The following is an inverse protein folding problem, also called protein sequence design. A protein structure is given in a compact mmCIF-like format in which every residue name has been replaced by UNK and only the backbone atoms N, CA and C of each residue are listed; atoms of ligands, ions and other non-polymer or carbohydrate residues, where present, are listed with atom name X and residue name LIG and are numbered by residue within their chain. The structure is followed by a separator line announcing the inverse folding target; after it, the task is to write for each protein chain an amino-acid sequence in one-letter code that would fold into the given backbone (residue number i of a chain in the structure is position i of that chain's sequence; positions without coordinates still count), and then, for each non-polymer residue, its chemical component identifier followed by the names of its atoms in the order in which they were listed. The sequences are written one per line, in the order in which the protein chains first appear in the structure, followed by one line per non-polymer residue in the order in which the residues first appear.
data_IF_369656730778
#
_entry.id   IF_369656730778
#
_cell.length_a   1.000
_cell.length_b   1.000
_cell.length_c   1.000
_cell.angle_alpha   90.00
_cell.angle_beta   90.00
_cell.angle_gamma   90.00
#
_symmetry.space_group_name_H-M   'P 1'
#
loop_
_entity.id
_entity.type
_entity.pdbx_description
1 polymer ?
#
# COMPACT_ATOMS: atom_id res chain seq x y z
N UNK A 1 -36.38 4.63 -2.22
CA UNK A 1 -35.45 5.60 -2.35
C UNK A 1 -34.31 5.43 -2.72
N UNK A 2 -33.48 5.53 -3.49
CA UNK A 2 -32.09 5.18 -3.29
C UNK A 2 -31.10 6.09 -2.92
N UNK A 3 -30.56 6.56 -1.75
CA UNK A 3 -29.73 7.13 -1.88
C UNK A 3 -28.81 7.47 -2.71
N UNK A 4 -28.46 8.71 -3.19
CA UNK A 4 -27.50 8.94 -4.12
C UNK A 4 -26.38 8.37 -3.59
N UNK A 5 -25.52 7.87 -3.97
CA UNK A 5 -23.96 7.42 -3.55
C UNK A 5 -23.39 9.01 -3.36
N UNK A 6 -23.23 9.43 -2.15
CA UNK A 6 -22.06 10.84 -2.36
C UNK A 6 -20.91 10.28 -2.35
N UNK A 7 -19.90 11.07 -3.33
CA UNK A 7 -18.92 11.07 -3.61
C UNK A 7 -17.81 11.73 -2.33
N UNK A 8 -16.94 10.59 -1.57
CA UNK A 8 -16.59 10.81 -0.27
C UNK A 8 -15.11 9.90 -0.29
N UNK A 9 -14.56 9.52 -1.38
CA UNK A 9 -13.77 9.17 -1.19
C UNK A 9 -12.18 10.07 -1.33
N UNK A 10 -11.31 10.39 -0.55
CA UNK A 10 -10.33 11.06 -1.44
C UNK A 10 -9.13 9.83 -1.81
N UNK A 11 -9.13 10.07 -3.03
CA UNK A 11 -7.65 9.40 -3.45
C UNK A 11 -6.14 10.31 -2.95
N UNK A 12 -5.28 9.31 -2.85
CA UNK A 12 -4.12 9.50 -2.89
C UNK A 12 -3.14 8.30 -3.49
N UNK A 13 -2.27 8.99 -4.46
CA UNK A 13 -1.15 8.66 -5.62
C UNK A 13 0.15 9.18 -5.35
N UNK A 14 0.94 8.19 -4.65
CA UNK A 14 2.25 8.14 -4.45
C UNK A 14 2.82 7.97 -5.87
N UNK A 15 3.41 8.98 -6.39
CA UNK A 15 4.50 8.80 -7.74
C UNK A 15 5.89 9.00 -7.60
N UNK A 16 6.85 8.22 -7.84
CA UNK A 16 8.26 8.13 -8.39
C UNK A 16 9.10 7.69 -10.02
N UNK A 17 9.33 8.29 -10.89
CA UNK A 17 9.41 8.01 -12.13
C UNK A 17 8.44 7.10 -12.42
N UNK A 18 7.20 7.69 -12.67
CA UNK A 18 6.12 6.61 -12.71
C UNK A 18 5.68 6.52 -14.68
N UNK A 19 6.04 7.52 -15.16
CA UNK A 19 5.51 8.35 -16.31
C UNK A 19 4.78 7.19 -17.41
N UNK A 20 5.91 5.72 -17.02
CA UNK A 20 4.77 4.35 -17.90
C UNK A 20 3.43 4.47 -17.85
N UNK A 21 3.00 4.23 -16.34
CA UNK A 21 1.95 3.76 -15.78
C UNK A 21 1.21 5.04 -15.44
N UNK A 22 1.17 6.20 -14.72
CA UNK A 22 0.53 6.90 -14.46
C UNK A 22 -0.55 7.71 -14.85
N UNK A 23 0.12 7.78 -16.39
CA UNK A 23 -1.47 8.08 -17.42
C UNK A 23 -3.36 7.40 -17.33
N UNK A 24 -2.55 6.13 -17.42
CA UNK A 24 -3.62 4.92 -16.99
C UNK A 24 -4.32 4.84 -15.84
N UNK A 25 -3.34 5.03 -15.06
CA UNK A 25 -3.79 5.23 -13.45
C UNK A 25 -5.19 6.60 -13.00
N UNK A 26 -4.31 7.75 -13.23
CA UNK A 26 -4.98 8.90 -13.18
C UNK A 26 -6.28 8.60 -14.51
N UNK A 27 -6.13 8.34 -15.30
CA UNK A 27 -7.47 8.23 -15.86
C UNK A 27 -8.69 7.24 -15.46
N UNK A 28 -8.06 6.04 -15.06
CA UNK A 28 -9.06 5.48 -14.32
C UNK A 28 -9.33 5.64 -12.86
N UNK A 29 -8.82 6.16 -12.25
CA UNK A 29 -8.89 6.97 -10.77
C UNK A 29 -10.06 7.85 -11.01
N UNK A 30 -9.87 8.75 -12.01
CA UNK A 30 -10.73 10.19 -12.35
C UNK A 30 -12.15 9.61 -13.00
N UNK A 31 -12.21 8.02 -13.32
CA UNK A 31 -13.63 7.75 -13.70
C UNK A 31 -14.00 7.02 -12.48
N UNK A 32 -13.73 6.90 -11.48
CA UNK A 32 -14.06 5.68 -10.67
C UNK A 32 -14.97 6.27 -9.65
N UNK A 33 -16.39 5.84 -9.57
CA UNK A 33 -17.22 5.91 -8.82
C UNK A 33 -17.40 6.66 -7.36
N UNK A 34 -17.43 7.26 -6.79
CA UNK A 34 -17.79 7.89 -5.29
C UNK A 34 -16.36 8.87 -4.88
N UNK A 35 -15.61 8.96 -6.19
CA UNK A 35 -14.16 9.41 -5.48
C UNK A 35 -14.36 11.22 -5.34
N UNK A 36 -14.12 11.85 -4.42
CA UNK A 36 -14.50 13.75 -4.72
C UNK A 36 -13.44 14.04 -4.78
N UNK A 37 -11.96 13.50 -4.26
CA UNK A 37 -10.86 14.50 -4.21
C UNK A 37 -9.89 13.43 -4.23
N UNK A 38 -8.66 14.12 -5.76
CA UNK A 38 -7.95 13.21 -5.78
C UNK A 38 -6.20 14.17 -5.45
N UNK A 39 -5.41 13.44 -4.80
CA UNK A 39 -4.51 13.75 -4.30
C UNK A 39 -2.92 13.19 -5.01
N UNK A 40 -2.34 13.72 -5.78
CA UNK A 40 -1.20 13.50 -6.30
C UNK A 40 0.31 13.70 -5.58
N UNK A 41 1.30 12.75 -4.95
CA UNK A 41 1.99 13.64 -4.31
C UNK A 41 3.77 13.04 -5.22
N UNK A 42 4.18 13.99 -5.75
CA UNK A 42 5.07 13.34 -6.93
C UNK A 42 6.57 13.72 -5.91
N UNK A 43 7.49 12.22 -5.93
CA UNK A 43 8.26 12.32 -4.81
C UNK A 43 10.14 12.59 -5.73
N UNK A 44 9.76 13.63 -5.98
CA UNK A 44 11.10 14.08 -7.19
C UNK A 44 11.07 13.20 -8.36
N UNK A 45 9.98 13.59 -9.46
CA UNK A 45 10.17 12.97 -10.65
C UNK A 45 11.16 13.65 -11.40
N UNK A 46 12.08 12.81 -12.06
CA UNK A 46 13.01 13.72 -13.21
C UNK A 46 12.40 13.18 -14.93
N UNK A 47 11.34 12.26 -14.76
CA UNK A 47 11.34 11.47 -16.45
C UNK A 47 9.89 11.80 -16.77
N UNK A 48 9.49 12.83 -16.66
CA UNK A 48 8.32 13.24 -17.31
C UNK A 48 7.03 13.34 -16.70
N UNK A 49 7.18 12.03 -15.53
CA UNK A 49 5.99 11.85 -14.70
C UNK A 49 5.19 13.08 -14.37
N UNK A 50 6.00 14.18 -13.92
CA UNK A 50 4.82 15.63 -13.40
C UNK A 50 4.25 15.73 -14.45
N UNK A 51 4.59 16.29 -15.60
CA UNK A 51 3.87 16.95 -16.80
C UNK A 51 2.91 16.23 -17.13
N UNK A 52 2.57 14.37 -16.39
CA UNK A 52 1.33 13.87 -17.13
C UNK A 52 0.37 14.90 -15.96
N UNK A 53 0.99 14.33 -14.66
CA UNK A 53 -0.14 14.82 -13.67
C UNK A 53 -0.48 16.16 -13.84
N UNK A 54 0.30 17.04 -14.03
CA UNK A 54 -0.29 18.29 -14.33
C UNK A 54 -1.21 18.45 -15.32
N UNK A 55 -0.94 17.76 -16.38
CA UNK A 55 -2.21 17.66 -17.50
C UNK A 55 -3.40 16.90 -17.17
N UNK A 56 -3.75 15.77 -16.44
CA UNK A 56 -4.92 15.39 -15.56
C UNK A 56 -5.22 16.99 -14.44
N UNK A 57 -4.63 17.28 -14.15
CA UNK A 57 -5.08 18.21 -12.95
C UNK A 57 -5.71 19.56 -13.52
N UNK A 58 -5.26 20.06 -14.96
CA UNK A 58 -5.54 21.12 -15.98
C UNK A 58 -7.26 20.31 -15.99
N UNK A 59 -7.26 18.95 -16.41
CA UNK A 59 -8.57 18.77 -16.75
C UNK A 59 -9.63 18.42 -15.93
N UNK A 60 -9.77 18.45 -14.74
CA UNK A 60 -10.17 17.91 -13.25
C UNK A 60 -9.87 18.82 -12.69
N UNK A 61 -10.76 19.14 -11.82
CA UNK A 61 -10.18 19.92 -10.71
C UNK A 61 -10.28 19.68 -9.19
N UNK A 62 -10.96 18.23 -9.21
CA UNK A 62 -10.76 17.43 -8.17
C UNK A 62 -9.47 16.57 -7.56
N UNK A 63 -8.22 16.74 -8.88
CA UNK A 63 -6.92 16.70 -8.70
C UNK A 63 -6.15 17.68 -8.55
N UNK A 64 -5.30 17.76 -7.86
CA UNK A 64 -4.75 18.63 -6.78
C UNK A 64 -2.99 17.73 -6.63
N UNK A 65 -2.01 18.00 -7.02
CA UNK A 65 -0.41 17.64 -6.72
C UNK A 65 0.07 18.37 -5.42
N UNK A 66 1.06 17.72 -5.17
CA UNK A 66 2.52 17.82 -4.42
C UNK A 66 3.53 17.69 -4.97
N UNK A 67 4.54 18.16 -5.25
CA UNK A 67 5.85 18.64 -6.03
C UNK A 67 6.93 18.39 -4.33
N UNK A 68 7.70 17.36 -4.54
CA UNK A 68 8.62 17.45 -3.18
C UNK A 68 9.71 17.84 -3.98
N UNK A 69 10.27 18.46 -3.83
CA UNK A 69 11.88 18.24 -3.99
C UNK A 69 13.11 16.98 -4.09
N UNK A 70 12.69 16.52 -2.71
CA UNK A 70 13.18 14.92 -2.95
C UNK A 70 12.29 14.17 -2.45
N UNK A 71 12.73 12.83 -2.80
CA UNK A 71 12.03 11.62 -2.20
C UNK A 71 12.14 11.27 -0.79
N UNK A 72 11.19 11.83 -0.09
CA UNK A 72 10.89 11.25 1.73
C UNK A 72 11.19 9.96 1.44
N UNK A 73 9.96 9.18 1.13
CA UNK A 73 9.89 7.76 0.93
C UNK A 73 7.87 7.89 0.67
N UNK A 74 7.84 6.65 0.80
CA UNK A 74 6.24 6.42 0.16
C UNK A 74 5.26 6.53 1.42
N UNK A 75 5.60 6.25 2.68
CA UNK A 75 4.75 6.59 3.77
C UNK A 75 4.56 7.82 4.07
N UNK A 76 5.55 9.09 4.00
CA UNK A 76 5.71 10.24 4.49
C UNK A 76 4.57 10.58 2.91
N UNK A 77 4.99 10.80 1.49
CA UNK A 77 4.35 10.98 1.04
C UNK A 77 2.48 10.48 0.97
N UNK A 78 2.70 9.45 1.25
CA UNK A 78 1.02 8.76 1.71
C UNK A 78 0.21 10.16 2.48
N UNK A 79 0.73 10.11 4.22
CA UNK A 79 0.40 10.87 4.80
C UNK A 79 0.19 12.17 4.52
N UNK A 80 1.39 13.09 3.73
CA UNK A 80 1.22 14.52 2.96
C UNK A 80 -0.13 14.39 2.39
N UNK A 81 -0.41 13.16 1.10
CA UNK A 81 -1.75 13.54 0.36
C UNK A 81 -2.31 13.14 1.09
N UNK A 82 -2.88 12.43 2.66
CA UNK A 82 -3.60 12.17 3.43
C UNK A 82 -4.06 13.67 4.37
N UNK A 83 -3.12 14.11 4.60
CA UNK A 83 -3.10 15.68 4.96
C UNK A 83 -3.95 16.59 3.90
N UNK A 84 -3.67 16.35 2.99
CA UNK A 84 -3.35 17.24 1.72
C UNK A 84 -5.46 17.17 1.58
N UNK A 85 -6.12 16.67 1.80
CA UNK A 85 -7.06 16.16 1.63
C UNK A 85 -8.35 16.54 3.33
N UNK A 86 -7.65 16.90 3.86
CA UNK A 86 -7.65 16.84 5.89
C UNK A 86 -9.48 18.19 5.78
N UNK A 87 -9.96 19.10 5.04
CA UNK A 87 -10.80 19.55 4.60
C UNK A 87 -12.09 18.37 4.83
N UNK A 88 -13.39 18.97 5.99
CA UNK A 88 -14.69 17.64 5.82
C UNK A 88 -14.82 17.62 4.72
N UNK A 89 -15.22 18.45 4.09
CA UNK A 89 -16.04 18.14 2.77
C UNK A 89 -14.88 17.11 1.81
N UNK A 90 -13.87 17.18 2.07
CA UNK A 90 -12.78 16.46 0.77
C UNK A 90 -13.09 14.88 0.95
N UNK A 91 -13.59 14.26 2.02
CA UNK A 91 -12.92 12.89 1.75
C UNK A 91 -14.00 12.34 3.64
N UNK A 92 -14.20 11.73 3.40
CA UNK A 92 -14.90 10.47 4.49
C UNK A 92 -13.35 9.33 5.04
N UNK A 93 -13.49 8.58 3.53
CA UNK A 93 -12.56 7.58 3.06
C UNK A 93 -11.40 7.92 2.65
N UNK A 94 -10.31 7.65 2.51
CA UNK A 94 -8.90 7.42 2.38
C UNK A 94 -8.99 6.40 1.15
N UNK A 95 -8.50 6.29 0.04
CA UNK A 95 -7.91 5.45 -0.93
C UNK A 95 -6.45 5.56 -0.98
N UNK A 96 -5.42 4.58 -0.42
CA UNK A 96 -4.21 4.51 -1.56
C UNK A 96 -3.81 3.80 -2.52
N UNK A 97 -3.24 4.37 -3.59
CA UNK A 97 -3.21 3.74 -4.91
C UNK A 97 -2.20 3.72 -5.37
N UNK A 98 -1.39 2.83 -5.45
CA UNK A 98 0.20 3.13 -6.07
C UNK A 98 0.13 3.69 -8.28
N UNK A 99 1.17 4.17 -8.23
CA UNK A 99 0.73 4.70 -9.93
C UNK A 99 0.85 3.62 -11.22
N UNK A 100 0.87 2.65 -10.59
CA UNK A 100 0.79 0.91 -11.21
C UNK A 100 -0.32 0.62 -11.45
N UNK A 101 -1.43 1.04 -10.40
CA UNK A 101 -2.50 0.43 -10.15
C UNK A 101 -3.98 0.77 -10.97
N UNK A 102 -4.43 -0.29 -11.67
CA UNK A 102 -5.58 0.14 -12.85
C UNK A 102 -6.96 -0.23 -12.37
N UNK A 103 -7.83 0.48 -11.59
CA UNK A 103 -8.60 0.58 -10.83
C UNK A 103 -9.66 0.07 -12.27
N UNK A 104 -10.82 -0.57 -12.02
CA UNK A 104 -12.14 -0.29 -12.91
C UNK A 104 -12.91 0.77 -12.02
N UNK A 105 -14.15 1.37 -13.00
CA UNK A 105 -15.13 2.33 -12.61
C UNK A 105 -15.68 2.28 -11.45
N UNK A 106 -16.10 0.92 -10.94
CA UNK A 106 -16.65 0.43 -9.37
C UNK A 106 -16.12 -0.04 -8.28
N UNK A 107 -14.52 0.06 -8.82
CA UNK A 107 -13.45 -0.74 -7.63
C UNK A 107 -13.77 -0.16 -6.09
N UNK A 108 -13.33 1.52 -6.22
CA UNK A 108 -13.33 2.37 -4.85
C UNK A 108 -14.86 1.63 -4.40
N UNK A 109 -15.72 2.42 -5.32
CA UNK A 109 -16.74 2.01 -4.46
C UNK A 109 -17.31 0.80 -3.76
N UNK A 110 -16.84 -0.06 -4.17
CA UNK A 110 -17.24 -1.89 -3.62
C UNK A 110 -16.01 -2.07 -2.24
N UNK A 111 -14.99 -1.46 -2.37
CA UNK A 111 -13.66 -1.61 -1.43
C UNK A 111 -14.61 -0.51 0.11
N UNK A 112 -15.39 0.29 -0.81
CA UNK A 112 -15.83 1.85 0.34
C UNK A 112 -17.19 0.21 0.86
N UNK A 113 -17.81 0.03 0.39
CA UNK A 113 -19.25 -0.80 0.49
C UNK A 113 -19.05 -2.00 1.72
N UNK A 114 -17.25 -2.90 1.34
CA UNK A 114 -17.03 -3.65 2.09
C UNK A 114 -16.67 -3.37 3.35
N UNK A 115 -15.84 -2.21 3.18
CA UNK A 115 -15.65 -1.61 4.60
C UNK A 115 -16.70 -1.13 5.72
N UNK A 116 -17.91 -0.34 4.76
CA UNK A 116 -19.36 0.03 5.79
C UNK A 116 -19.86 -1.57 5.77
N UNK A 117 -19.63 -2.43 6.01
CA UNK A 117 -20.47 -3.40 6.59
C UNK A 117 -19.26 -4.33 7.72
N UNK A 118 -18.60 -3.76 8.05
CA UNK A 118 -17.65 -3.33 9.15
C UNK A 118 -17.87 -2.43 9.91
N UNK A 119 -18.77 -1.29 10.28
CA UNK A 119 -18.93 -0.37 10.56
C UNK A 119 -18.22 0.76 10.68
N UNK A 120 -17.34 0.92 9.62
CA UNK A 120 -15.86 1.85 8.91
C UNK A 120 -14.84 1.01 9.60
N UNK A 121 -14.91 0.34 10.30
CA UNK A 121 -13.94 0.09 11.37
C UNK A 121 -12.91 -1.05 10.60
N UNK A 122 -12.63 -1.11 9.02
CA UNK A 122 -12.20 -1.74 8.46
C UNK A 122 -10.65 -1.02 7.88
N UNK A 123 -9.42 -1.61 7.19
CA UNK A 123 -8.84 -1.47 6.00
C UNK A 123 -8.96 -2.49 5.53
N UNK A 124 -9.54 -2.20 4.38
CA UNK A 124 -9.72 -3.07 2.93
C UNK A 124 -8.84 -3.39 2.00
N UNK A 125 -8.06 -3.95 1.10
CA UNK A 125 -7.75 -4.11 0.08
C UNK A 125 -8.32 -4.92 -1.46
N UNK A 126 -7.86 -4.71 -2.45
CA UNK A 126 -8.53 -5.42 -3.93
C UNK A 126 -7.58 -6.74 -3.63
N UNK A 127 -8.39 -7.40 -4.61
CA UNK A 127 -7.53 -9.03 -5.24
C UNK A 127 -6.92 -8.45 -6.04
N UNK A 128 -5.29 -8.17 -6.06
CA UNK A 128 -4.51 -7.49 -7.14
C UNK A 128 -4.50 -8.95 -8.00
N UNK A 129 -3.57 -8.24 -9.14
CA UNK A 129 -3.70 -9.31 -9.92
C UNK A 129 -2.22 -9.11 -11.23
N UNK A 130 -1.44 -9.39 -11.81
CA UNK A 130 -0.94 -8.61 -12.60
C UNK A 130 -1.38 -8.95 -14.14
N UNK A 131 -0.53 -8.17 -15.21
CA UNK A 131 -1.65 -7.90 -16.77
C UNK A 131 -1.56 -9.72 -17.01
N UNK A 132 -0.66 -10.73 -17.01
CA UNK A 132 -1.34 -12.00 -16.73
C UNK A 132 -2.40 -12.27 -16.05
N UNK A 133 -2.72 -11.85 -15.41
CA UNK A 133 -3.95 -12.59 -14.49
C UNK A 133 -3.46 -13.44 -13.71
N UNK A 134 -1.95 -13.71 -13.09
CA UNK A 134 -1.78 -14.21 -11.81
C UNK A 134 -1.78 -13.34 -10.79
N UNK A 135 -2.58 -13.89 -9.68
CA UNK A 135 -2.66 -13.19 -8.43
C UNK A 135 -1.49 -12.85 -7.43
N UNK A 136 -1.78 -11.82 -7.01
CA UNK A 136 -0.14 -10.93 -6.56
C UNK A 136 -0.42 -11.40 -5.06
N UNK A 137 0.67 -12.82 -4.64
CA UNK A 137 0.88 -12.50 -3.21
C UNK A 137 0.70 -11.87 -2.49
N UNK A 138 1.21 -10.44 -2.79
CA UNK A 138 1.21 -9.46 -1.98
C UNK A 138 -0.27 -8.83 -1.32
N UNK A 139 -0.42 -9.55 -2.54
CA UNK A 139 -2.39 -8.66 -1.93
C UNK A 139 -2.93 -9.57 -0.36
N UNK A 140 -2.96 -11.18 -0.44
CA UNK A 140 -3.06 -11.77 0.78
C UNK A 140 -1.71 -11.82 1.39
N UNK A 141 -1.50 -10.88 2.77
CA UNK A 141 -0.40 -12.05 3.57
C UNK A 141 -0.84 -12.30 5.24
N UNK A 142 -0.19 -12.90 5.69
CA UNK A 142 0.08 -13.24 7.16
C UNK A 142 1.30 -12.22 7.86
N UNK A 143 1.22 -11.66 8.95
CA UNK A 143 2.33 -11.10 9.86
C UNK A 143 3.58 -12.10 9.62
N UNK A 144 4.61 -11.41 9.58
CA UNK A 144 5.80 -11.97 9.83
C UNK A 144 5.92 -13.04 11.60
N UNK A 145 6.22 -14.01 11.40
CA UNK A 145 6.21 -15.29 12.32
C UNK A 145 8.22 -14.88 12.31
N UNK A 146 8.43 -14.26 13.28
CA UNK A 146 10.39 -14.68 13.28
C UNK A 146 10.63 -15.80 14.14
N UNK A 147 10.05 -16.55 14.74
CA UNK A 147 10.18 -17.63 16.00
C UNK A 147 9.90 -18.94 14.47
N UNK A 148 9.28 -18.85 13.68
CA UNK A 148 8.69 -20.00 12.57
C UNK A 148 9.78 -19.63 11.26
N UNK A 149 10.25 -18.31 11.14
CA UNK A 149 10.61 -17.98 10.14
C UNK A 149 12.28 -18.61 10.54
N UNK A 150 12.87 -18.81 12.16
CA UNK A 150 14.15 -19.00 12.40
C UNK A 150 14.84 -20.54 12.24
N UNK A 151 12.75 -21.07 12.40
CA UNK A 151 13.20 -22.79 12.27
C UNK A 151 12.99 -23.10 10.91
N UNK A 152 12.40 -22.84 9.89
CA UNK A 152 12.13 -23.07 8.56
C UNK A 152 12.09 -22.08 7.54
N UNK A 153 12.51 -22.14 6.32
CA UNK A 153 12.85 -20.92 5.73
C UNK A 153 11.15 -20.84 4.77
N UNK A 154 10.36 -22.25 5.03
CA UNK A 154 8.84 -21.82 3.92
C UNK A 154 8.06 -20.79 5.13
N UNK A 155 8.72 -20.41 6.35
CA UNK A 155 7.73 -19.68 6.83
C UNK A 155 7.83 -17.86 6.91
N UNK A 156 8.98 -17.71 5.41
CA UNK A 156 9.27 -17.00 5.17
C UNK A 156 8.47 -16.05 4.24
N UNK A 157 7.08 -17.06 3.73
CA UNK A 157 6.38 -17.03 2.79
C UNK A 157 5.00 -16.40 3.64
N UNK A 158 4.86 -15.15 3.45
CA UNK A 158 4.12 -14.62 4.20
C UNK A 158 2.42 -14.80 3.38
N UNK A 159 2.44 -14.86 2.04
CA UNK A 159 1.35 -15.12 0.92
C UNK A 159 0.10 -16.15 1.67
N UNK A 160 -1.47 -15.71 1.92
CA UNK A 160 -2.15 -16.76 2.42
C UNK A 160 -3.07 -16.63 1.01
N UNK A 161 -3.45 -17.95 0.96
CA UNK A 161 -4.05 -18.36 -0.58
C UNK A 161 -5.65 -17.78 -0.18
N UNK A 162 -6.28 -17.38 -1.67
CA UNK A 162 -7.66 -17.02 -1.69
C UNK A 162 -8.81 -18.04 -1.50
N UNK A 163 -9.61 -17.86 -0.55
CA UNK A 163 -10.88 -18.42 0.17
C UNK A 163 -11.83 -17.79 -0.88
N UNK A 164 -12.14 -18.98 -1.85
CA UNK A 164 -13.08 -18.81 -3.06
C UNK A 164 -14.93 -18.62 -2.84
N UNK A 165 -14.61 -19.08 -1.18
CA UNK A 165 -16.57 -19.16 -0.68
C UNK A 165 -16.48 -17.66 -0.15
N UNK A 166 -15.41 -16.80 -0.23
CA UNK A 166 -15.94 -15.66 0.86
C UNK A 166 -15.30 -14.19 -0.45
N UNK A 167 -16.63 -13.54 -0.31
CA UNK A 167 -16.59 -11.96 -0.80
C UNK A 167 -15.59 -11.44 -0.24
N UNK A 168 -15.09 -11.14 1.32
CA UNK A 168 -14.56 -10.55 2.24
C UNK A 168 -13.62 -11.57 2.56
N UNK A 169 -12.32 -11.39 2.41
CA UNK A 169 -11.33 -12.26 3.20
C UNK A 169 -10.75 -11.48 4.41
N UNK A 170 -11.01 -12.10 5.75
CA UNK A 170 -10.03 -11.40 6.83
C UNK A 170 -8.29 -12.28 6.56
N UNK A 171 -7.41 -11.15 6.92
CA UNK A 171 -6.35 -11.46 6.57
C UNK A 171 -5.16 -10.66 7.69
N UNK A 172 -4.04 -10.81 7.71
CA UNK A 172 -3.15 -9.87 8.85
C UNK A 172 -2.47 -8.81 7.89
N UNK A 173 -2.41 -8.23 6.87
CA UNK A 173 -1.91 -7.57 5.79
C UNK A 173 -2.67 -7.66 4.41
N UNK A 174 -2.75 -6.24 3.52
CA UNK A 174 -2.97 -6.22 2.43
C UNK A 174 -1.88 -5.29 1.78
N UNK A 175 -1.64 -5.27 0.33
CA UNK A 175 -0.36 -4.98 0.17
C UNK A 175 -1.04 -3.49 -0.21
N UNK A 176 0.21 -2.65 0.17
CA UNK A 176 0.34 -1.23 0.08
C UNK A 176 0.10 -0.64 -1.35
N UNK A 177 -0.11 -1.07 -2.74
CA UNK A 177 -0.13 -1.10 -3.76
C UNK A 177 -2.13 -0.53 -3.83
N UNK A 178 -2.62 -1.06 -2.86
CA UNK A 178 -4.46 -0.55 -2.74
C UNK A 178 -4.80 -0.83 -1.90
N UNK A 179 -5.05 0.26 -0.92
CA UNK A 179 -6.15 0.18 0.55
C UNK A 179 -6.90 1.51 0.29
N UNK A 180 -8.54 0.86 0.92
CA UNK A 180 -9.39 1.55 1.56
C UNK A 180 -9.68 1.32 3.09
N UNK A 181 -9.38 3.00 3.55
CA UNK A 181 -9.81 2.66 4.83
C UNK A 181 -11.10 4.50 5.49
N UNK A 182 -11.89 4.14 7.00
CA UNK A 182 -12.32 5.63 6.79
C UNK A 182 -10.88 6.27 7.29
N UNK A 183 -11.31 7.97 6.94
CA UNK A 183 -10.25 8.60 7.70
C UNK A 183 -10.49 8.41 9.24
N UNK A 184 -11.57 8.47 9.75
CA UNK A 184 -11.58 7.90 11.31
C UNK A 184 -10.48 7.34 11.92
N UNK A 185 -10.51 6.00 10.89
CA UNK A 185 -9.82 5.02 11.51
C UNK A 185 -8.07 5.11 11.19
N UNK A 186 -7.86 6.14 9.81
CA UNK A 186 -6.53 6.53 9.49
C UNK A 186 -5.69 6.80 10.33
N UNK A 187 -6.62 8.48 10.77
CA UNK A 187 -5.87 8.84 12.19
C UNK A 187 -5.89 8.66 13.71
N UNK A 188 -7.11 8.08 13.65
CA UNK A 188 -6.99 7.08 15.00
C UNK A 188 -5.53 6.13 15.19
N UNK A 189 -5.04 5.19 14.02
CA UNK A 189 -3.59 4.68 13.91
C UNK A 189 -2.54 5.54 13.76
N UNK A 190 -2.47 6.54 13.63
CA UNK A 190 -1.58 7.66 13.48
C UNK A 190 -1.09 7.78 11.60
N UNK A 191 -2.03 7.14 11.04
CA UNK A 191 -1.52 7.19 9.89
C UNK A 191 0.07 6.24 9.30
N UNK A 192 0.69 6.39 7.88
CA UNK A 192 2.01 5.55 7.76
C UNK A 192 2.66 5.73 8.63
N UNK A 193 3.58 5.09 9.15
CA UNK A 193 5.13 5.34 10.19
C UNK A 193 6.25 5.68 9.11
N UNK A 194 6.20 7.25 9.15
CA UNK A 194 7.36 7.63 7.97
C UNK A 194 8.53 7.51 8.34
N UNK A 195 9.13 6.70 9.22
CA UNK A 195 10.58 5.80 9.04
C UNK A 195 10.91 4.70 8.34
N UNK A 196 9.35 4.11 7.97
CA UNK A 196 10.05 3.11 6.28
C UNK A 196 9.63 3.57 4.93
N UNK A 197 10.82 4.34 4.65
CA UNK A 197 11.10 4.49 3.27
C UNK A 197 10.88 4.15 2.22
N UNK A 198 10.28 2.58 2.20
CA UNK A 198 10.16 1.97 1.38
C UNK A 198 10.01 0.48 1.64
N UNK A 199 8.96 -0.37 2.02
CA UNK A 199 8.63 -2.06 2.06
C UNK A 199 8.17 -1.62 3.76
N UNK A 200 7.27 -2.93 3.96
CA UNK A 200 6.93 -3.06 5.55
C UNK A 200 6.05 -2.10 5.90
N UNK A 201 5.70 -0.48 5.75
CA UNK A 201 5.11 0.62 5.78
C UNK A 201 3.22 -0.05 5.78
N UNK A 202 3.43 -0.99 5.02
CA UNK A 202 1.84 -1.42 4.58
C UNK A 202 1.16 -2.38 5.61
N UNK A 203 2.14 -3.19 5.94
CA UNK A 203 2.42 -4.52 7.42
C UNK A 203 2.43 -4.25 8.37
N UNK A 204 3.13 -2.64 8.53
CA UNK A 204 2.90 -2.05 9.91
C UNK A 204 1.51 -1.06 10.28
N UNK A 205 0.77 -0.57 9.31
CA UNK A 205 -0.20 -0.17 9.13
C UNK A 205 -1.47 -0.88 9.12
N UNK A 206 -1.44 -1.71 9.00
CA UNK A 206 -2.37 -2.91 8.87
C UNK A 206 -1.92 -3.80 10.21
N UNK A 207 -0.84 -3.88 11.20
CA UNK A 207 -0.45 -4.70 12.43
C UNK A 207 -1.24 -3.62 13.34
N UNK A 208 -1.15 -2.16 13.03
CA UNK A 208 -2.09 -1.28 14.05
C UNK A 208 -3.16 -0.94 13.54
N UNK A 209 -3.79 -1.21 12.49
CA UNK A 209 -4.89 -1.37 12.78
C UNK A 209 -5.61 -2.08 12.97
N UNK A 210 -4.88 -3.51 13.20
CA UNK A 210 -5.54 -4.82 14.03
C UNK A 210 -5.48 -4.32 15.55
N UNK A 211 -4.46 -3.69 15.88
CA UNK A 211 -3.98 -3.20 17.26
C UNK A 211 -5.19 -2.49 17.58
N UNK A 212 -5.55 -1.41 16.89
CA UNK A 212 -6.81 -0.61 17.50
C UNK A 212 -8.11 -1.55 17.81
N UNK A 213 -8.36 -2.67 17.24
CA UNK A 213 -9.39 -3.30 17.19
C UNK A 213 -10.34 -3.52 15.80
N UNK A 214 -9.65 -3.11 14.96
CA UNK A 214 -10.43 -3.19 13.63
C UNK A 214 -10.16 -3.94 12.82
N UNK A 215 -10.66 -4.16 11.28
CA UNK A 215 -10.38 -5.64 10.74
C UNK A 215 -9.24 -5.41 9.25
N UNK A 216 -8.48 -6.14 9.01
CA UNK A 216 -7.45 -6.07 7.99
C UNK A 216 -8.15 -7.12 7.17
N UNK A 217 -9.04 -6.61 5.78
CA UNK A 217 -9.48 -7.96 4.99
C UNK A 217 -9.29 -7.53 3.46
N UNK A 218 -8.65 -8.58 2.58
CA UNK A 218 -9.21 -8.18 1.20
C UNK A 218 -10.60 -8.87 0.42
N UNK A 219 -10.59 -7.82 -0.62
CA UNK A 219 -12.49 -7.94 -0.97
C UNK A 219 -12.03 -8.53 -2.61
N UNK A 220 -12.08 -10.02 -2.21
CA UNK A 220 -11.82 -11.29 -3.13
C UNK A 220 -12.75 -10.83 -4.68
N UNK A 221 -13.90 -10.01 -4.33
CA UNK A 221 -14.36 -9.89 -5.81
C UNK A 221 -14.20 -8.61 -6.03
N UNK A 222 -13.80 -7.84 -5.85
CA UNK A 222 -12.80 -6.56 -6.39
C UNK A 222 -11.41 -6.64 -7.00
N UNK A 223 -11.66 -6.85 -8.33
CA UNK A 223 -9.79 -7.29 -8.97
C UNK A 223 -9.40 -6.29 -9.59
N UNK A 224 -7.93 -5.86 -9.23
CA UNK A 224 -7.33 -4.43 -10.16
C UNK A 224 -6.12 -5.14 -10.25
N UNK A 225 -5.86 -4.60 -11.52
CA UNK A 225 -4.78 -5.03 -12.13
C UNK A 225 -3.47 -4.23 -11.31
N UNK A 226 -2.35 -4.70 -11.05
CA UNK A 226 -0.76 -3.98 -10.61
C UNK A 226 0.36 -4.48 -11.54
N UNK A 227 0.41 -3.33 -12.37
CA UNK A 227 1.09 -3.59 -13.53
C UNK A 227 2.71 -2.95 -12.50
N UNK A 228 3.44 -4.31 -12.07
CA UNK A 228 4.66 -4.48 -10.96
C UNK A 228 5.41 -4.35 -12.14
N UNK A 229 6.89 -3.42 -11.29
CA UNK A 229 8.07 -3.31 -11.37
C UNK A 229 8.51 -2.41 -11.76
N UNK A 230 7.51 -1.28 -12.37
CA UNK A 230 7.98 0.12 -13.38
C UNK A 230 9.18 0.80 -12.48
N UNK A 231 8.38 1.21 -11.19
CA UNK A 231 9.51 2.10 -9.68
C UNK A 231 10.53 0.88 -9.18
N UNK A 232 10.33 0.12 -9.53
CA UNK A 232 11.75 -0.60 -8.54
C UNK A 232 12.96 -0.90 -9.64
N UNK A 233 13.07 -1.59 -10.52
CA UNK A 233 13.96 -1.77 -11.80
C UNK A 233 15.30 -1.11 -11.66
N UNK A 234 15.13 0.33 -11.47
CA UNK A 234 16.36 1.39 -11.66
C UNK A 234 17.13 0.77 -10.57
N UNK A 235 16.55 0.90 -9.17
CA UNK A 235 17.83 0.66 -8.23
C UNK A 235 17.70 -0.48 -7.10
N UNK A 236 18.19 -1.92 -7.69
CA UNK A 236 17.35 -2.72 -7.15
C UNK A 236 18.21 -3.13 -5.48
N UNK A 237 19.78 -2.50 -5.26
CA UNK A 237 20.50 -2.67 -4.21
C UNK A 237 19.31 -1.48 -3.15
N UNK A 238 19.15 -0.41 -3.40
CA UNK A 238 18.59 0.39 -2.37
C UNK A 238 16.82 -0.30 -2.12
N UNK A 239 16.25 -1.08 -3.31
CA UNK A 239 14.81 -1.69 -2.54
C UNK A 239 15.13 -3.00 -1.76
N UNK A 240 16.52 -3.74 -2.15
CA UNK A 240 16.74 -4.81 -0.93
C UNK A 240 16.92 -4.00 0.24
N UNK A 241 18.19 -3.26 0.32
CA UNK A 241 18.49 -2.65 1.68
C UNK A 241 16.59 -2.10 2.49
N UNK A 242 16.33 -1.66 1.93
CA UNK A 242 14.86 -1.35 3.00
C UNK A 242 14.11 -2.11 3.00
N UNK A 243 13.74 -3.52 1.91
CA UNK A 243 13.11 -4.82 2.50
C UNK A 243 13.65 -5.51 3.64
N UNK A 244 15.24 -4.83 3.91
CA UNK A 244 15.67 -5.91 5.20
C UNK A 244 15.83 -4.64 6.33
N UNK A 245 16.08 -3.69 6.07
CA UNK A 245 15.68 -2.26 7.49
C UNK A 245 14.46 -2.49 7.57
N UNK A 246 13.35 -2.50 6.61
CA UNK A 246 12.18 -2.69 7.41
C UNK A 246 11.09 -3.74 7.71
N UNK A 247 12.04 -5.14 7.11
CA UNK A 247 11.78 -6.26 8.38
C UNK A 247 12.00 -6.15 10.08
N UNK A 248 13.36 -5.46 9.56
CA UNK A 248 14.22 -5.44 11.02
C UNK A 248 12.99 -4.61 12.00
N UNK A 249 13.06 -3.27 11.61
CA UNK A 249 12.21 -2.24 12.04
C UNK A 249 10.95 -2.84 12.64
N UNK A 250 10.28 -3.34 11.46
CA UNK A 250 8.95 -4.36 12.35
C UNK A 250 8.98 -5.31 13.29
N UNK A 251 10.26 -6.08 13.33
CA UNK A 251 10.42 -7.36 14.22
C UNK A 251 10.67 -5.91 15.56
N UNK A 252 11.64 -5.11 15.40
CA UNK A 252 12.07 -4.36 16.49
C UNK A 252 10.98 -3.46 17.43
N UNK A 253 9.60 -3.16 16.27
CA UNK A 253 8.90 -2.42 16.87
C UNK A 253 8.03 -3.49 17.89
N UNK A 254 7.21 -4.55 17.55
CA UNK A 254 6.29 -5.34 17.39
C UNK A 254 6.96 -6.48 18.22
N UNK A 255 7.95 -7.55 17.88
CA UNK A 255 8.27 -8.57 18.38
C UNK A 255 9.41 -8.36 20.00
N UNK A 256 10.43 -7.12 19.63
CA UNK A 256 11.88 -7.56 20.39
C UNK A 256 11.42 -7.58 21.34
N UNK A 257 10.60 -6.18 22.40
CA UNK A 257 10.62 -6.40 23.94
C UNK A 257 10.01 -7.57 24.46
N UNK A 258 9.07 -8.52 24.03
CA UNK A 258 9.00 -9.68 24.17
C UNK A 258 10.18 -11.17 23.80
N UNK A 259 11.13 -10.64 23.21
CA UNK A 259 12.26 -11.94 23.09
C UNK A 259 13.36 -11.61 23.39
N UNK A 260 14.05 -12.86 23.73
CA UNK A 260 15.35 -13.21 24.59
C UNK A 260 16.39 -12.32 23.69
N UNK A 261 17.57 -11.46 24.15
CA UNK A 261 18.81 -11.08 23.60
C UNK A 261 19.24 -12.31 22.37
N UNK A 262 19.14 -13.77 22.90
CA UNK A 262 19.72 -14.69 21.94
C UNK A 262 18.79 -14.83 21.11
N UNK A 263 17.16 -14.43 21.11
CA UNK A 263 16.38 -14.90 19.95
C UNK A 263 16.67 -13.09 19.19
N UNK A 264 16.88 -12.28 19.43
CA UNK A 264 17.25 -10.99 18.61
C UNK A 264 18.20 -10.59 18.46
N UNK A 265 19.13 -11.33 18.57
CA UNK A 265 20.35 -11.46 17.59
C UNK A 265 20.09 -12.50 16.64
N UNK A 266 19.86 -13.56 17.04
CA UNK A 266 19.41 -14.78 15.75
C UNK A 266 18.80 -13.98 14.44
N UNK A 267 17.26 -12.99 14.62
CA UNK A 267 16.79 -12.79 14.00
C UNK A 267 17.38 -11.81 13.19
N UNK A 268 18.37 -10.41 13.99
CA UNK A 268 19.50 -9.87 13.19
C UNK A 268 20.16 -10.49 12.33
N UNK A 269 20.80 -11.42 12.56
CA UNK A 269 21.44 -12.62 11.45
C UNK A 269 20.68 -13.15 10.47
N UNK A 270 19.31 -13.58 10.90
CA UNK A 270 18.45 -14.01 9.94
C UNK A 270 18.11 -13.08 9.06
N UNK A 271 18.32 -12.17 8.85
CA UNK A 271 17.78 -10.82 8.17
C UNK A 271 18.66 -10.38 7.41
N UNK A 272 20.11 -10.10 7.95
CA UNK A 272 20.95 -9.09 7.54
C UNK A 272 22.05 -10.19 6.68
N UNK A 273 21.97 -11.03 7.75
CA UNK A 273 22.89 -12.37 6.37
C UNK A 273 22.38 -12.88 5.44
N UNK A 274 21.26 -12.50 5.17
CA UNK A 274 20.43 -12.77 3.91
C UNK A 274 20.86 -11.49 2.38
N UNK A 275 21.17 -10.16 3.12
CA UNK A 275 21.17 -8.85 2.41
C UNK A 275 22.43 -8.92 1.63
N UNK A 276 23.69 -9.85 1.71
CA UNK A 276 24.36 -9.86 0.50
C UNK A 276 24.07 -10.73 -0.47
N UNK A 277 23.51 -12.17 -0.66
CA UNK A 277 23.10 -13.21 -1.48
C UNK A 277 22.02 -12.32 -1.69
N UNK A 278 21.00 -11.71 -1.66
CA UNK A 278 19.93 -10.69 -1.95
C UNK A 278 20.75 -9.50 -2.95
N UNK A 279 21.29 -8.83 -2.38
CA UNK A 279 22.04 -7.79 -3.22
C UNK A 279 22.82 -8.43 -4.23
N UNK A 280 23.32 -9.17 -4.06
CA UNK A 280 23.85 -9.77 -5.73
C UNK A 280 22.99 -10.44 -6.52
N UNK A 281 22.09 -10.99 -6.05
CA UNK A 281 21.17 -11.67 -6.99
C UNK A 281 20.27 -10.55 -7.62
N UNK A 282 19.72 -9.44 -6.85
CA UNK A 282 19.62 -8.32 -7.25
C UNK A 282 20.54 -7.71 -8.16
N UNK A 283 21.62 -7.57 -8.40
CA UNK A 283 22.03 -7.10 -8.99
C UNK A 283 22.65 -7.74 -10.62
N UNK A 284 22.24 -9.24 -10.72
CA UNK A 284 22.49 -10.05 -11.62
C UNK A 284 20.78 -10.61 -12.41
N UNK A 285 19.78 -9.77 -12.22
CA UNK A 285 18.64 -9.32 -13.25
C UNK A 285 18.99 -8.70 -13.71
N UNK A 286 18.51 -9.33 -15.15
CA UNK A 286 19.09 -8.37 -16.29
C UNK A 286 17.77 -7.57 -16.83
#
# INVERSE_FOLDING_TARGET
MTMAEVDDIGVVVVTHRSVETIDACLSRVRAATGVAAIRVVDNASDDGTLAVVQRHAACDARLRFVANPDNPGFAVACNQGAHALAQPQDASWLAFVNPDCLVETDSLARLRAHARQLDGNALVGADLVGEDGQRDPAARRRDPDFAAMLRTPAARRLDVPVDPARSLQQVDAVSGALMLLSRVLFERVGGFDGAYRLHAEDLDLCRRVREAGAVVAVANDVRVVHVRGVSSRSRPLFVEWHKHRGLWRWFRKFEAKRRSAAIRAAVFTMVWGRFPVAAMRALLRP
#
